data_IF_284962137962
#
_entry.id   IF_284962137962
#
_cell.length_a   1.000
_cell.length_b   1.000
_cell.length_c   1.000
_cell.angle_alpha   90.00
_cell.angle_beta   90.00
_cell.angle_gamma   90.00
#
_symmetry.space_group_name_H-M   'P 1'
#
loop_
_entity.id
_entity.type
_entity.pdbx_description
1 polymer ?
#
# COMPACT_ATOMS: atom_id res chain seq x y z
N UNK A 1 29.87 9.38 8.04
CA UNK A 1 28.37 9.02 8.66
C UNK A 1 27.84 8.32 7.38
N UNK A 2 27.96 7.01 7.47
CA UNK A 2 27.39 5.74 6.61
C UNK A 2 25.63 5.23 7.13
N UNK A 3 25.13 6.05 6.09
CA UNK A 3 23.54 5.95 6.49
C UNK A 3 23.05 4.69 6.41
N UNK A 4 23.19 4.05 7.98
CA UNK A 4 22.55 2.66 7.86
C UNK A 4 20.75 3.14 7.50
N UNK A 5 20.45 2.46 6.52
CA UNK A 5 18.62 2.85 6.24
C UNK A 5 18.75 1.49 5.85
N UNK A 6 18.07 1.16 7.23
CA UNK A 6 17.70 -0.36 6.60
C UNK A 6 16.51 -0.91 5.64
N UNK A 7 17.12 -1.62 4.98
CA UNK A 7 16.24 -2.20 3.83
C UNK A 7 14.49 -2.20 4.06
N UNK A 8 14.05 -1.25 3.63
CA UNK A 8 12.31 -1.30 3.99
C UNK A 8 11.58 -2.20 3.60
N UNK A 9 11.16 -2.28 4.46
CA UNK A 9 10.33 -4.25 4.20
C UNK A 9 9.32 -4.10 3.26
N UNK A 10 8.76 -5.22 2.64
CA UNK A 10 7.50 -4.86 1.45
C UNK A 10 6.46 -4.01 2.50
N UNK A 11 5.58 -4.42 3.59
CA UNK A 11 4.78 -3.96 4.40
C UNK A 11 4.76 -2.20 4.77
N UNK A 12 6.24 -1.71 4.98
CA UNK A 12 6.68 -0.69 4.80
C UNK A 12 6.42 0.07 3.93
N UNK A 13 7.12 -0.47 2.49
CA UNK A 13 6.52 -0.16 1.02
C UNK A 13 5.31 0.20 0.79
N UNK A 14 4.37 -0.84 0.88
CA UNK A 14 3.40 -0.72 0.89
C UNK A 14 2.37 0.47 1.62
N UNK A 15 2.66 0.64 3.16
CA UNK A 15 2.91 2.01 4.15
C UNK A 15 2.62 2.95 3.42
N UNK A 16 3.88 3.38 2.75
CA UNK A 16 4.12 4.27 1.94
C UNK A 16 3.44 4.72 0.70
N UNK A 17 3.19 3.58 -0.51
CA UNK A 17 1.96 3.48 -1.16
C UNK A 17 1.12 4.34 -0.87
N UNK A 18 0.06 3.75 0.21
CA UNK A 18 -1.58 3.70 0.74
C UNK A 18 -1.35 5.46 1.38
N UNK A 19 -0.52 5.71 2.12
CA UNK A 19 -0.70 7.06 2.66
C UNK A 19 -0.59 8.05 1.11
N UNK A 20 -0.25 8.19 0.40
CA UNK A 20 -0.36 9.08 -1.06
C UNK A 20 -1.62 9.57 -1.40
N UNK A 21 -1.38 10.84 -1.24
CA UNK A 21 -2.85 11.54 -1.89
C UNK A 21 -3.41 11.49 -2.75
N UNK A 22 -2.70 10.77 -3.95
CA UNK A 22 -3.10 10.25 -5.31
C UNK A 22 -4.19 8.60 -4.80
N UNK A 23 -3.36 7.92 -3.79
CA UNK A 23 -3.67 6.48 -4.00
C UNK A 23 -2.75 6.07 -4.45
N UNK A 24 -3.12 4.65 -4.88
CA UNK A 24 -1.86 3.44 -5.71
C UNK A 24 -3.11 2.44 -6.03
N UNK A 25 -2.61 2.21 -6.90
CA UNK A 25 -3.56 0.98 -8.06
C UNK A 25 -2.81 -0.38 -7.50
N UNK A 26 -3.86 -1.52 -7.78
CA UNK A 26 -3.23 -2.72 -7.93
C UNK A 26 -1.57 -3.00 -8.52
N UNK A 27 -1.72 -2.50 -9.86
CA UNK A 27 -0.11 -2.64 -10.70
C UNK A 27 0.84 -1.86 -10.18
N UNK A 28 0.67 -0.53 -9.21
CA UNK A 28 1.67 0.31 -8.68
C UNK A 28 2.17 -0.97 -7.32
N UNK A 29 1.04 -1.57 -6.76
CA UNK A 29 1.78 -2.56 -5.37
C UNK A 29 2.46 -3.43 -6.31
N UNK A 30 2.15 -4.05 -7.77
CA UNK A 30 2.81 -5.07 -7.85
C UNK A 30 3.91 -4.88 -8.39
N UNK A 31 3.88 -2.94 -8.94
CA UNK A 31 5.21 -2.40 -9.37
C UNK A 31 6.53 -2.55 -7.91
N UNK A 32 5.90 -2.10 -7.08
CA UNK A 32 6.93 -2.19 -5.80
C UNK A 32 7.31 -3.09 -4.84
N UNK A 33 6.31 -3.89 -4.73
CA UNK A 33 6.34 -5.20 -4.15
C UNK A 33 6.88 -6.01 -4.93
N UNK A 34 7.85 -6.86 -4.79
CA UNK A 34 7.90 -8.45 -5.57
C UNK A 34 7.07 -9.02 -4.80
N UNK A 35 5.56 -9.38 -5.12
CA UNK A 35 4.71 -10.21 -4.38
C UNK A 35 3.73 -10.25 -5.45
N UNK A 36 3.56 -11.58 -5.55
CA UNK A 36 2.57 -12.10 -6.37
C UNK A 36 1.42 -11.64 -6.50
N UNK A 37 0.79 -11.77 -4.95
CA UNK A 37 -0.65 -11.05 -4.34
C UNK A 37 -0.37 -10.02 -3.66
N UNK A 38 -0.72 -8.98 -4.48
CA UNK A 38 -0.78 -7.61 -4.21
C UNK A 38 -1.77 -7.28 -3.19
N UNK A 39 -3.39 -8.16 -3.38
CA UNK A 39 -4.45 -8.39 -2.56
C UNK A 39 -4.12 -8.76 -1.33
N UNK A 40 -3.64 -9.94 -1.09
CA UNK A 40 -3.04 -10.14 0.00
C UNK A 40 -2.31 -9.06 0.89
N UNK A 41 -1.44 -8.61 0.50
CA UNK A 41 -0.36 -7.75 0.84
C UNK A 41 -1.35 -6.21 1.69
N UNK A 42 -2.39 -5.77 1.21
CA UNK A 42 -3.67 -5.05 1.88
C UNK A 42 -4.43 -5.61 3.01
N UNK A 43 -4.64 -7.49 3.05
CA UNK A 43 -5.28 -7.83 3.56
C UNK A 43 -4.11 -8.08 5.07
N UNK A 44 -3.15 -8.18 4.76
CA UNK A 44 -1.71 -8.24 6.28
C UNK A 44 -1.81 -7.10 6.73
N UNK A 45 -1.92 -5.34 5.88
CA UNK A 45 -1.83 -4.09 6.54
C UNK A 45 -3.07 -4.27 7.35
N UNK A 46 -4.52 -4.67 7.22
CA UNK A 46 -5.66 -4.97 7.74
C UNK A 46 -5.93 -5.51 8.73
N UNK A 47 -5.02 -6.64 9.06
CA UNK A 47 -4.48 -6.88 10.05
C UNK A 47 -3.82 -6.33 10.90
N UNK A 48 -2.76 -5.73 11.13
CA UNK A 48 -2.23 -4.68 11.02
C UNK A 48 -2.99 -3.40 12.25
N UNK A 49 -4.05 -3.52 11.26
CA UNK A 49 -4.79 -2.21 12.02
C UNK A 49 -5.09 -1.09 11.27
N UNK A 50 -4.53 -0.93 10.08
CA UNK A 50 -4.76 -0.20 9.02
C UNK A 50 -5.85 -0.08 8.35
N UNK A 51 -6.88 0.96 8.08
CA UNK A 51 -7.90 1.16 7.62
C UNK A 51 -7.64 1.60 6.08
N UNK A 52 -7.86 0.04 5.19
CA UNK A 52 -7.38 0.59 3.84
C UNK A 52 -9.36 0.85 2.98
N UNK A 53 -8.74 1.62 2.27
CA UNK A 53 -10.38 2.74 1.56
C UNK A 53 -10.03 2.38 0.22
N UNK A 54 -11.25 2.30 -0.61
CA UNK A 54 -10.82 2.65 -2.24
C UNK A 54 -12.04 3.52 -2.87
N UNK A 55 -11.54 3.76 -3.99
CA UNK A 55 -12.32 4.43 -5.04
C UNK A 55 -11.96 3.93 -6.64
N UNK A 56 -13.26 3.99 -7.19
CA UNK A 56 -12.81 3.78 -8.82
C UNK A 56 -12.62 4.79 -9.53
N UNK A 57 -11.56 4.95 -10.42
CA UNK A 57 -10.86 5.46 -10.91
C UNK A 57 -11.95 6.34 -12.10
N UNK A 58 -11.80 6.81 -13.13
CA UNK A 58 -13.08 7.50 -14.32
C UNK A 58 -13.04 6.77 -15.29
N UNK A 59 -12.76 5.33 -14.98
CA UNK A 59 -12.81 4.42 -16.02
C UNK A 59 -13.91 3.12 -15.27
N UNK A 60 -14.71 3.42 -14.55
CA UNK A 60 -15.54 2.89 -13.44
C UNK A 60 -14.89 1.34 -12.99
N UNK A 61 -13.66 0.73 -13.18
CA UNK A 61 -12.95 -0.36 -13.43
C UNK A 61 -11.75 -0.27 -12.22
N UNK A 62 -10.56 0.54 -12.34
CA UNK A 62 -10.17 0.74 -12.07
C UNK A 62 -9.77 0.94 -9.91
N UNK A 63 -9.50 0.18 -9.11
CA UNK A 63 -9.77 0.59 -7.88
C UNK A 63 -7.84 1.14 -7.70
N UNK A 64 -8.51 2.38 -7.30
CA UNK A 64 -7.44 3.58 -6.36
C UNK A 64 -7.33 2.92 -4.64
N UNK A 65 -6.53 2.64 -4.15
CA UNK A 65 -6.66 2.22 -2.94
C UNK A 65 -5.53 3.23 -2.15
N UNK A 66 -6.27 3.55 -0.61
CA UNK A 66 -5.52 4.59 0.20
C UNK A 66 -6.22 3.70 1.28
N UNK A 67 -5.30 4.27 2.21
CA UNK A 67 -4.65 3.33 3.78
C UNK A 67 -4.26 4.29 4.72
N UNK A 68 -5.15 4.65 6.10
CA UNK A 68 -4.85 5.33 7.16
C UNK A 68 -4.61 4.29 8.08
N UNK A 69 -3.29 4.94 8.71
CA UNK A 69 -2.62 4.34 9.61
C UNK A 69 -3.94 4.31 11.03
N UNK A 70 -3.10 2.84 11.73
CA UNK A 70 -4.21 2.95 12.77
C UNK A 70 -3.94 4.05 13.75
N UNK A 71 -4.96 4.49 14.34
CA UNK A 71 -4.34 5.14 15.79
C UNK A 71 -4.31 4.58 16.84
N UNK A 72 -2.74 4.77 17.13
CA UNK A 72 -2.20 3.87 18.18
C UNK A 72 -2.79 4.69 19.24
#
# INVERSE_FOLDING_TARGET
MWFNKKPKTQLQRLAQLLVKKSGTTTVEIARVLPSTTPTRRLSDMREKGWTITYKLKDDGQTKIYFGTPPKV
#
